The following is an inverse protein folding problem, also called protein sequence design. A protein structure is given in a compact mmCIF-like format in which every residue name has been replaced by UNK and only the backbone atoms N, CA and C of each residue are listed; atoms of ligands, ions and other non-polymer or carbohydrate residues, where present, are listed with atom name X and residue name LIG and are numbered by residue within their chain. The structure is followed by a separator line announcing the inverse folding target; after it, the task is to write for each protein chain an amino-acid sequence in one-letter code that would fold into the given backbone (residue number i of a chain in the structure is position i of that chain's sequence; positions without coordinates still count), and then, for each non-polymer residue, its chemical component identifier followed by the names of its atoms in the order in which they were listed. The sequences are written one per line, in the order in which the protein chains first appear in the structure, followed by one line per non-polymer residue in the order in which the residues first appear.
data_IF_500073567077
#
_entry.id   IF_500073567077
#
_cell.length_a   1.000
_cell.length_b   1.000
_cell.length_c   1.000
_cell.angle_alpha   90.00
_cell.angle_beta   90.00
_cell.angle_gamma   90.00
#
_symmetry.space_group_name_H-M   'P 1'
#
loop_
_entity.id
_entity.type
_entity.pdbx_description
1 polymer ?
#
# COMPACT_ATOMS: atom_id res chain seq x y z
N UNK A 1 -17.56 -12.34 35.89
CA UNK A 1 -16.55 -11.08 35.53
C UNK A 1 -15.68 -11.95 34.17
N UNK A 2 -16.01 -11.68 33.12
CA UNK A 2 -14.91 -12.03 32.09
C UNK A 2 -13.97 -11.45 32.01
N UNK A 3 -12.79 -12.11 32.48
CA UNK A 3 -11.48 -11.69 32.40
C UNK A 3 -10.51 -11.45 31.75
N UNK A 4 -10.51 -9.88 31.22
CA UNK A 4 -9.99 -9.40 29.99
C UNK A 4 -8.92 -10.27 29.68
N UNK A 5 -8.56 -10.37 28.57
CA UNK A 5 -7.69 -11.57 28.13
C UNK A 5 -6.09 -10.35 28.02
N UNK A 6 -4.86 -11.43 28.46
CA UNK A 6 -3.85 -10.48 28.63
C UNK A 6 -3.24 -10.16 27.34
N UNK A 7 -3.01 -8.60 26.65
CA UNK A 7 -2.67 -8.22 26.06
C UNK A 7 -1.06 -7.67 25.93
N UNK A 8 -0.40 -8.65 24.91
CA UNK A 8 0.68 -8.54 24.19
C UNK A 8 1.12 -7.25 23.08
N UNK A 9 1.40 -6.07 23.63
CA UNK A 9 1.72 -4.89 22.16
C UNK A 9 2.55 -5.86 21.07
N UNK A 10 4.11 -6.37 21.89
CA UNK A 10 4.53 -7.35 20.43
C UNK A 10 3.63 -7.95 19.83
N UNK A 11 3.09 -9.10 20.31
CA UNK A 11 2.30 -9.71 19.52
C UNK A 11 0.97 -8.55 19.07
N UNK A 12 0.53 -7.97 19.18
CA UNK A 12 -0.66 -6.99 18.61
C UNK A 12 0.14 -6.79 17.02
N UNK A 13 1.21 -6.05 17.11
CA UNK A 13 1.74 -5.14 16.07
C UNK A 13 2.85 -6.00 15.55
N UNK A 14 2.93 -7.43 15.84
CA UNK A 14 3.62 -8.47 15.07
C UNK A 14 3.22 -9.07 13.39
N UNK A 15 4.33 -9.16 12.25
CA UNK A 15 4.31 -9.23 11.46
C UNK A 15 4.71 -11.00 11.04
N UNK A 16 4.84 -11.86 12.15
CA UNK A 16 5.68 -13.25 12.33
C UNK A 16 4.79 -14.25 11.66
N UNK A 17 5.32 -14.72 10.72
CA UNK A 17 4.72 -16.17 10.06
C UNK A 17 3.77 -15.17 8.84
N UNK A 18 3.71 -14.01 8.62
CA UNK A 18 3.23 -13.83 7.42
C UNK A 18 4.02 -13.74 6.02
N UNK A 19 3.19 -14.15 4.88
CA UNK A 19 3.48 -13.59 3.55
C UNK A 19 3.46 -12.98 3.65
N UNK A 20 3.85 -11.97 2.56
CA UNK A 20 3.52 -10.45 2.19
C UNK A 20 4.22 -10.13 0.41
N UNK A 21 3.12 -9.46 0.16
CA UNK A 21 3.86 -8.88 -1.30
C UNK A 21 3.67 -7.70 -1.23
N UNK A 22 5.12 -7.12 -1.89
CA UNK A 22 5.23 -5.49 -1.75
C UNK A 22 5.33 -5.18 -3.37
N UNK A 23 4.64 -4.31 -3.94
CA UNK A 23 5.01 -3.59 -5.01
C UNK A 23 6.08 -2.61 -5.11
N UNK A 24 6.68 -2.35 -5.67
CA UNK A 24 8.02 -1.36 -5.16
C UNK A 24 8.27 -1.47 -4.07
N UNK A 25 8.43 -2.69 -3.59
CA UNK A 25 9.30 -2.98 -2.25
C UNK A 25 11.11 -2.51 -2.12
N UNK A 26 11.34 -2.40 -3.22
CA UNK A 26 13.27 -2.07 -3.40
C UNK A 26 13.80 -0.68 -3.32
N UNK A 27 12.71 0.38 -2.98
CA UNK A 27 13.38 1.79 -2.66
C UNK A 27 11.94 2.58 -2.23
N UNK A 28 12.64 4.49 -1.29
CA UNK A 28 11.33 4.88 -0.56
C UNK A 28 10.60 3.82 0.59
N UNK A 29 9.33 4.60 0.58
CA UNK A 29 8.26 3.77 1.08
C UNK A 29 8.10 2.82 1.21
N UNK A 30 8.49 1.55 -0.18
CA UNK A 30 8.37 0.64 -0.30
C UNK A 30 9.53 -0.43 0.62
N UNK A 31 10.18 0.03 0.65
CA UNK A 31 11.61 -0.61 1.00
C UNK A 31 11.22 -0.25 2.58
N UNK A 32 10.85 0.82 3.26
CA UNK A 32 11.06 1.25 4.42
C UNK A 32 9.68 -0.11 5.10
N UNK A 33 8.89 0.06 3.96
CA UNK A 33 7.93 -1.34 4.59
C UNK A 33 8.28 -2.45 4.21
N UNK A 34 8.85 -3.05 3.50
CA UNK A 34 9.83 -3.82 3.50
C UNK A 34 10.85 -4.63 4.77
N UNK A 35 11.35 -3.54 4.93
CA UNK A 35 12.21 -3.83 6.18
C UNK A 35 11.96 -3.82 7.48
N UNK A 36 10.86 -3.12 7.39
CA UNK A 36 9.51 -3.01 9.01
C UNK A 36 9.59 -4.66 8.78
N UNK A 37 8.12 -4.97 8.18
CA UNK A 37 7.99 -5.93 8.04
C UNK A 37 8.84 -7.38 8.15
N UNK A 38 9.93 -7.61 7.51
CA UNK A 38 11.18 -8.60 7.72
C UNK A 38 11.41 -8.11 9.31
N UNK A 39 12.03 -7.26 10.11
CA UNK A 39 12.41 -7.36 11.21
C UNK A 39 10.83 -7.53 12.25
N UNK A 40 10.01 -7.28 11.76
CA UNK A 40 8.36 -8.06 12.84
C UNK A 40 8.12 -9.36 12.93
N UNK A 41 9.01 -9.92 11.92
CA UNK A 41 9.05 -11.74 11.98
C UNK A 41 8.46 -12.23 10.76
N UNK A 42 8.08 -11.19 9.96
CA UNK A 42 7.09 -11.73 8.22
C UNK A 42 8.00 -13.17 7.54
N UNK A 43 7.45 -14.51 7.54
CA UNK A 43 8.00 -15.62 7.01
C UNK A 43 8.79 -15.20 5.69
N UNK A 44 8.10 -14.36 4.87
CA UNK A 44 8.84 -14.11 3.17
C UNK A 44 7.98 -12.59 3.46
N UNK A 45 8.77 -11.55 2.39
CA UNK A 45 8.03 -10.57 1.78
C UNK A 45 9.11 -10.73 0.25
N UNK A 46 7.99 -10.91 -0.84
CA UNK A 46 7.81 -10.96 -1.81
C UNK A 46 8.57 -9.35 -2.02
N UNK A 47 9.08 -8.79 -2.92
CA UNK A 47 9.51 -7.05 -3.64
C UNK A 47 9.29 -7.22 -5.12
N UNK A 48 8.48 -7.00 -5.23
CA UNK A 48 7.74 -6.56 -6.61
C UNK A 48 8.58 -5.30 -7.09
N UNK A 49 9.36 -5.40 -8.88
CA UNK A 49 9.89 -4.26 -9.41
C UNK A 49 10.49 -4.22 -10.19
N UNK A 50 10.72 -3.72 -11.81
CA UNK A 50 11.15 -3.57 -13.02
C UNK A 50 12.53 -3.70 -12.70
N UNK A 51 13.04 -2.91 -12.00
CA UNK A 51 15.13 -3.02 -11.68
C UNK A 51 15.08 -4.44 -11.03
N UNK A 52 15.57 -5.41 -11.34
CA UNK A 52 16.02 -6.59 -10.62
C UNK A 52 17.36 -6.56 -9.78
N UNK A 53 18.13 -5.45 -10.72
CA UNK A 53 19.66 -4.97 -9.12
C UNK A 53 18.90 -4.53 -8.15
N UNK A 54 17.95 -3.03 -8.07
CA UNK A 54 17.85 -2.49 -7.23
C UNK A 54 17.09 -3.46 -5.98
N UNK A 55 15.88 -4.60 -6.35
CA UNK A 55 15.63 -5.26 -5.68
C UNK A 55 16.30 -6.51 -5.19
N UNK A 56 17.31 -6.78 -5.81
CA UNK A 56 18.62 -7.78 -5.21
C UNK A 56 19.13 -6.62 -4.44
N UNK A 57 19.24 -5.64 -4.23
CA UNK A 57 20.21 -4.53 -3.33
C UNK A 57 19.28 -4.24 -2.30
N UNK A 58 18.40 -4.02 -2.28
CA UNK A 58 17.04 -4.27 -1.11
C UNK A 58 17.05 -5.15 -0.10
N UNK A 59 17.36 -6.71 -0.94
CA UNK A 59 16.98 -8.06 -0.25
C UNK A 59 18.22 -8.11 0.56
N UNK A 60 19.75 -7.80 -0.26
CA UNK A 60 20.69 -8.07 0.86
C UNK A 60 20.86 -6.87 1.82
N UNK A 61 20.47 -5.80 1.95
CA UNK A 61 20.56 -4.88 2.97
C UNK A 61 19.65 -4.90 3.98
N UNK A 62 18.46 -5.78 3.83
CA UNK A 62 17.12 -5.85 4.95
C UNK A 62 17.88 -7.25 5.53
N UNK A 63 18.10 -8.31 4.63
CA UNK A 63 18.45 -9.71 4.90
C UNK A 63 17.42 -10.29 4.63
N UNK A 64 17.39 -11.77 5.62
CA UNK A 64 16.07 -12.60 6.33
C UNK A 64 15.37 -13.35 4.84
N UNK A 65 13.99 -12.45 5.17
CA UNK A 65 12.82 -13.25 4.42
C UNK A 65 12.42 -12.69 3.00
N UNK A 66 13.46 -11.57 2.68
CA UNK A 66 13.47 -10.62 1.82
C UNK A 66 13.44 -11.71 0.37
N UNK A 67 12.58 -11.69 -0.80
CA UNK A 67 12.69 -12.03 -2.00
C UNK A 67 12.30 -11.45 -3.18
N UNK A 68 13.86 -10.97 -3.87
CA UNK A 68 13.66 -10.16 -4.91
C UNK A 68 12.79 -11.04 -6.15
N UNK A 69 11.62 -10.62 -6.62
CA UNK A 69 10.92 -10.65 -8.28
C UNK A 69 10.62 -9.65 -8.99
N UNK A 70 11.22 -9.75 -9.85
CA UNK A 70 11.11 -8.71 -11.37
C UNK A 70 9.87 -8.79 -11.72
N UNK A 71 9.08 -7.77 -11.82
CA UNK A 71 7.90 -7.52 -12.20
C UNK A 71 7.15 -6.00 -12.75
N UNK A 72 7.33 -6.12 -14.32
CA UNK A 72 6.23 -4.71 -14.18
C UNK A 72 4.99 -4.73 -14.50
N UNK A 73 4.41 -4.07 -13.05
CA UNK A 73 2.92 -4.29 -12.90
C UNK A 73 2.01 -3.78 -14.23
N UNK A 74 2.10 -2.92 -14.44
CA UNK A 74 1.73 -2.33 -15.87
C UNK A 74 1.27 -3.47 -17.13
N UNK A 75 1.80 -4.44 -16.71
CA UNK A 75 2.63 -5.92 -18.23
C UNK A 75 1.65 -7.22 -17.55
N UNK A 76 0.74 -7.34 -17.90
CA UNK A 76 -0.24 -8.85 -17.76
C UNK A 76 0.74 -9.85 -17.65
N UNK A 77 1.44 -9.85 -18.32
CA UNK A 77 2.32 -11.37 -18.48
C UNK A 77 3.60 -11.31 -17.66
N UNK A 78 4.11 -10.01 -17.32
CA UNK A 78 5.01 -9.70 -16.15
C UNK A 78 4.23 -10.65 -14.92
N UNK A 79 3.21 -10.07 -14.80
CA UNK A 79 2.08 -10.41 -13.18
C UNK A 79 2.09 -11.65 -12.86
N UNK A 80 1.65 -12.04 -14.11
CA UNK A 80 1.37 -13.71 -14.39
C UNK A 80 2.34 -14.37 -13.74
N UNK A 81 3.68 -14.33 -14.61
CA UNK A 81 5.00 -14.72 -14.39
C UNK A 81 5.49 -14.42 -12.63
N UNK A 82 4.91 -13.44 -12.23
CA UNK A 82 5.69 -13.46 -10.70
C UNK A 82 4.40 -13.80 -9.56
N UNK A 83 3.21 -14.17 -9.87
CA UNK A 83 2.04 -15.12 -9.24
C UNK A 83 2.38 -16.44 -9.56
N UNK A 84 3.20 -16.78 -10.78
CA UNK A 84 3.37 -18.37 -10.52
C UNK A 84 4.35 -18.81 -9.74
N UNK A 85 5.37 -18.02 -10.06
CA UNK A 85 6.37 -18.12 -9.42
C UNK A 85 6.08 -18.21 -7.72
N UNK A 86 5.56 -17.58 -7.23
CA UNK A 86 4.96 -17.43 -5.79
C UNK A 86 4.25 -18.07 -5.62
N UNK A 87 3.14 -19.08 -6.34
CA UNK A 87 2.46 -20.12 -6.06
C UNK A 87 3.31 -21.32 -6.16
N UNK A 88 4.28 -21.18 -6.98
CA UNK A 88 5.34 -22.63 -6.93
C UNK A 88 6.07 -22.43 -5.87
N UNK A 89 6.06 -21.41 -4.89
CA UNK A 89 7.63 -21.37 -3.96
C UNK A 89 6.75 -22.03 -2.55
N UNK A 90 5.68 -21.08 -2.80
CA UNK A 90 4.77 -21.42 -1.50
C UNK A 90 3.47 -21.04 -1.04
N UNK A 91 2.62 -21.23 -2.20
CA UNK A 91 1.36 -21.63 -2.74
C UNK A 91 0.24 -20.33 -1.35
N UNK A 92 0.64 -19.63 -1.55
CA UNK A 92 -0.24 -19.00 -0.14
C UNK A 92 0.22 -17.07 -0.01
N UNK A 93 -0.61 -16.22 0.05
CA UNK A 93 0.39 -15.14 0.62
C UNK A 93 -1.00 -14.56 1.55
N UNK A 94 -0.39 -13.47 2.80
CA UNK A 94 -1.52 -13.13 3.70
C UNK A 94 -1.78 -11.30 3.50
N UNK A 95 -0.98 -10.75 2.79
CA UNK A 95 -0.88 -9.62 2.36
C UNK A 95 -0.27 -9.21 1.27
N UNK A 96 -1.02 -8.21 0.76
CA UNK A 96 -0.47 -7.72 -0.86
C UNK A 96 -0.29 -6.13 -0.55
N UNK A 97 0.35 -5.58 -0.71
CA UNK A 97 0.66 -3.74 -0.58
C UNK A 97 0.80 -3.54 -1.89
N UNK A 98 -0.05 -2.69 -2.67
CA UNK A 98 0.40 -2.27 -3.86
C UNK A 98 0.73 -1.03 -3.35
N UNK A 99 2.08 -0.51 -3.31
CA UNK A 99 2.59 0.34 -2.87
C UNK A 99 3.46 1.40 -4.74
N UNK A 100 3.71 0.58 -5.27
CA UNK A 100 4.54 1.33 -6.86
C UNK A 100 3.33 2.15 -7.14
N UNK A 101 4.36 3.24 -8.11
CA UNK A 101 3.32 4.36 -8.21
C UNK A 101 4.89 5.42 -8.97
N UNK A 102 4.50 6.34 -10.07
CA UNK A 102 4.71 6.91 -10.46
C UNK A 102 4.42 8.58 -10.48
N UNK A 103 5.32 9.52 -10.39
CA UNK A 103 5.01 10.92 -10.21
C UNK A 103 4.52 11.70 -11.51
N UNK A 104 4.52 11.35 -13.15
CA UNK A 104 4.00 11.74 -14.25
C UNK A 104 4.53 13.18 -14.31
N UNK A 105 3.65 14.13 -15.32
CA UNK A 105 3.73 15.21 -15.47
C UNK A 105 3.48 15.97 -14.55
N UNK A 106 4.74 17.39 -14.33
CA UNK A 106 4.74 18.04 -12.86
C UNK A 106 4.16 19.12 -13.39
N UNK A 107 2.72 19.55 -13.20
CA UNK A 107 2.37 20.56 -12.94
C UNK A 107 2.10 21.96 -11.47
N UNK A 108 3.13 21.71 -11.04
CA UNK A 108 3.67 22.25 -9.79
C UNK A 108 3.51 23.80 -10.33
N UNK A 109 4.40 24.44 -11.23
CA UNK A 109 4.38 25.83 -11.63
C UNK A 109 3.07 26.47 -11.56
N UNK A 110 2.03 25.57 -12.25
CA UNK A 110 1.13 26.30 -12.32
C UNK A 110 0.09 27.07 -11.22
N UNK A 111 0.72 26.79 -10.24
CA UNK A 111 0.54 27.46 -8.60
C UNK A 111 1.06 28.53 -8.87
N UNK A 112 1.72 29.20 -9.86
CA UNK A 112 3.13 30.28 -10.07
C UNK A 112 2.79 30.91 -10.97
N UNK A 113 1.82 30.72 -12.05
CA UNK A 113 1.92 31.32 -12.58
C UNK A 113 1.21 32.44 -13.06
N UNK A 114 1.75 33.87 -13.58
CA UNK A 114 1.48 35.33 -13.70
C UNK A 114 0.46 35.62 -14.73
N UNK A 115 0.12 34.47 -15.89
CA UNK A 115 -0.59 35.06 -17.36
C UNK A 115 -1.16 34.10 -17.43
N UNK A 116 -1.93 33.71 -17.92
CA UNK A 116 -3.26 32.86 -18.97
C UNK A 116 -2.48 32.30 -19.58
N UNK A 117 -1.43 32.56 -20.53
CA UNK A 117 -0.46 32.12 -21.70
C UNK A 117 0.12 30.79 -20.95
N UNK A 118 0.81 31.39 -19.39
CA UNK A 118 1.96 30.69 -19.15
C UNK A 118 0.87 29.37 -18.46
N UNK A 119 -0.02 29.88 -17.29
CA UNK A 119 -0.64 28.66 -16.94
C UNK A 119 -1.23 27.80 -18.04
N UNK A 120 -1.60 28.19 -19.18
CA UNK A 120 -2.03 27.12 -20.49
C UNK A 120 -0.75 26.60 -20.61
N UNK A 121 -0.11 26.91 -21.26
CA UNK A 121 1.54 26.26 -21.44
C UNK A 121 1.61 25.21 -20.05
N UNK A 122 1.50 25.41 -19.04
CA UNK A 122 1.98 24.16 -17.95
C UNK A 122 1.08 23.22 -17.98
N UNK A 123 -0.16 23.49 -18.03
CA UNK A 123 -1.41 22.35 -18.11
C UNK A 123 -1.48 21.48 -19.29
N UNK A 124 -0.47 22.06 -20.64
CA UNK A 124 -0.49 20.95 -21.74
C UNK A 124 1.03 20.38 -21.53
N UNK A 125 1.45 20.59 -20.54
CA UNK A 125 2.75 19.67 -20.24
C UNK A 125 2.73 18.32 -20.26
N UNK A 126 3.59 17.72 -21.30
CA UNK A 126 3.54 15.75 -21.27
C UNK A 126 1.95 15.30 -21.35
N UNK A 127 1.26 15.71 -21.99
CA UNK A 127 -0.29 15.43 -22.48
C UNK A 127 0.30 13.81 -22.13
N UNK A 128 0.99 13.12 -22.84
CA UNK A 128 1.68 11.54 -23.35
C UNK A 128 1.40 11.00 -21.66
N UNK A 129 2.53 11.64 -20.45
CA UNK A 129 2.47 11.09 -19.56
C UNK A 129 1.25 11.12 -18.25
N UNK A 130 0.56 11.13 -18.92
CA UNK A 130 -0.87 11.03 -17.77
C UNK A 130 -1.11 9.61 -18.07
N UNK A 131 -1.28 8.51 -19.14
CA UNK A 131 -2.01 7.36 -19.29
C UNK A 131 -0.38 6.37 -18.61
N UNK A 132 0.47 6.65 -18.40
CA UNK A 132 1.34 5.74 -17.83
C UNK A 132 1.30 5.89 -16.48
N UNK A 133 1.09 7.39 -15.86
CA UNK A 133 1.08 7.92 -14.39
C UNK A 133 -0.48 7.13 -14.01
N UNK A 134 -1.63 6.87 -14.78
CA UNK A 134 -3.21 6.19 -14.47
C UNK A 134 -2.97 4.35 -14.58
N UNK A 135 -2.06 4.04 -15.83
CA UNK A 135 -1.46 2.72 -15.59
C UNK A 135 -1.04 1.94 -13.92
N UNK A 136 -0.03 2.82 -13.78
CA UNK A 136 0.84 2.49 -12.64
C UNK A 136 -0.05 2.25 -11.16
N UNK A 137 -0.33 3.93 -11.28
CA UNK A 137 -1.02 4.52 -9.90
C UNK A 137 -2.49 3.77 -9.48
N UNK A 138 -2.97 3.35 -10.72
CA UNK A 138 -4.62 3.67 -10.35
C UNK A 138 -4.99 1.90 -11.18
N UNK A 139 -5.01 1.96 -12.52
CA UNK A 139 -5.44 0.79 -12.93
C UNK A 139 -4.36 -0.40 -12.47
N UNK A 140 -3.34 -0.81 -12.33
CA UNK A 140 -2.44 -1.65 -12.07
C UNK A 140 -3.10 -1.97 -9.93
N UNK A 141 -3.18 -0.99 -9.34
CA UNK A 141 -3.83 -1.49 -8.24
C UNK A 141 -4.99 -2.65 -8.71
N UNK A 142 -6.12 -2.68 -9.04
CA UNK A 142 -6.89 -3.85 -9.49
C UNK A 142 -6.45 -5.16 -10.31
N UNK A 143 -5.47 -4.94 -11.04
CA UNK A 143 -4.91 -5.95 -11.80
C UNK A 143 -3.86 -6.67 -11.14
N UNK A 144 -3.26 -6.07 -10.51
CA UNK A 144 -2.24 -6.67 -8.93
C UNK A 144 -3.15 -7.55 -8.47
N UNK A 145 -4.43 -6.76 -7.61
CA UNK A 145 -4.90 -7.63 -6.70
C UNK A 145 -5.67 -8.71 -7.00
N UNK A 146 -6.49 -8.59 -8.39
CA UNK A 146 -6.69 -9.47 -9.43
C UNK A 146 -6.42 -10.92 -9.19
N UNK A 147 -4.75 -10.52 -9.43
CA UNK A 147 -3.88 -11.62 -10.15
C UNK A 147 -3.47 -12.14 -8.40
N UNK A 148 -3.43 -11.58 -7.62
CA UNK A 148 -3.50 -12.56 -6.47
C UNK A 148 -4.66 -13.37 -5.71
N UNK A 149 -5.78 -12.80 -6.07
CA UNK A 149 -6.94 -13.83 -5.41
C UNK A 149 -6.33 -14.57 -4.81
N UNK A 150 -6.51 -15.88 -5.88
CA UNK A 150 -6.10 -17.02 -5.35
C UNK A 150 -5.23 -17.51 -4.11
N UNK A 151 -4.38 -16.64 -3.90
CA UNK A 151 -2.97 -16.83 -3.28
C UNK A 151 -3.82 -16.02 -1.60
N UNK A 152 -4.02 -15.04 -2.06
CA UNK A 152 -5.11 -14.57 -0.50
C UNK A 152 -6.36 -15.40 -0.33
N UNK A 153 -6.96 -15.63 -0.94
CA UNK A 153 -7.59 -17.03 -0.63
C UNK A 153 -7.19 -18.38 0.04
N UNK A 154 -6.34 -18.74 -0.22
CA UNK A 154 -4.91 -19.63 0.05
C UNK A 154 -4.33 -19.45 1.82
N UNK A 155 -4.30 -18.38 1.64
CA UNK A 155 -3.66 -17.74 3.11
C UNK A 155 -4.61 -17.43 3.93
N UNK A 156 -6.07 -17.15 3.69
CA UNK A 156 -7.36 -17.16 4.75
C UNK A 156 -7.38 -19.19 4.94
N UNK A 157 -7.73 -19.84 3.69
CA UNK A 157 -8.11 -21.37 3.90
C UNK A 157 -6.71 -21.83 5.19
N UNK A 158 -5.41 -21.49 4.38
CA UNK A 158 -4.11 -22.07 5.65
C UNK A 158 -4.57 -21.89 7.24
N UNK A 159 -5.15 -20.27 7.80
CA UNK A 159 -5.46 -20.35 9.42
C UNK A 159 -6.70 -20.39 9.50
N UNK A 160 -7.60 -21.33 8.71
CA UNK A 160 -8.72 -21.99 9.05
C UNK A 160 -10.11 -21.24 8.96
N UNK A 161 -10.01 -20.25 8.25
CA UNK A 161 -10.96 -19.62 7.68
C UNK A 161 -11.70 -20.24 6.49
N UNK A 162 -12.97 -20.49 6.17
CA UNK A 162 -13.76 -21.01 5.12
C UNK A 162 -13.45 -20.71 3.67
N UNK A 163 -12.81 -21.61 2.78
CA UNK A 163 -12.49 -20.93 1.51
C UNK A 163 -13.99 -20.20 0.64
N UNK A 164 -14.09 -19.52 -0.42
CA UNK A 164 -14.92 -19.48 -1.25
C UNK A 164 -15.55 -18.06 -1.10
N UNK A 165 -16.75 -18.05 -1.86
CA UNK A 165 -17.67 -16.61 -1.44
C UNK A 165 -18.60 -16.78 -0.24
N UNK A 166 -19.03 -16.37 0.67
CA UNK A 166 -20.02 -16.54 1.45
C UNK A 166 -20.98 -16.25 1.51
N UNK A 167 -22.55 -17.13 1.79
CA UNK A 167 -23.85 -16.72 1.15
C UNK A 167 -24.25 -15.52 2.30
N UNK A 168 -25.25 -14.76 1.62
CA UNK A 168 -25.75 -13.59 1.72
C UNK A 168 -26.31 -14.31 3.77
N UNK A 169 -26.10 -13.75 4.72
CA UNK A 169 -27.00 -13.95 5.54
C UNK A 169 -26.46 -15.08 6.86
N UNK A 170 -25.79 -15.61 6.62
CA UNK A 170 -24.46 -16.32 7.54
C UNK A 170 -23.03 -16.02 8.10
N UNK A 171 -22.42 -15.84 9.21
CA UNK A 171 -21.35 -15.53 9.48
C UNK A 171 -20.42 -16.70 8.46
N UNK A 172 -19.29 -15.69 8.18
CA UNK A 172 -17.73 -16.46 7.88
C UNK A 172 -17.53 -17.62 9.16
N UNK A 173 -17.40 -18.87 8.62
CA UNK A 173 -16.74 -19.91 9.61
C UNK A 173 -15.28 -19.68 9.74
N UNK A 174 -14.76 -20.53 11.01
CA UNK A 174 -13.44 -20.89 11.22
C UNK A 174 -13.31 -21.87 11.74
N UNK A 175 -12.57 -22.97 11.12
CA UNK A 175 -12.06 -23.94 11.68
C UNK A 175 -10.70 -23.31 12.41
N UNK A 176 -10.97 -23.76 14.38
CA UNK A 176 -9.66 -22.96 14.93
C UNK A 176 -9.00 -24.42 15.45
N UNK A 177 -9.63 -25.93 15.05
CA UNK A 177 -9.13 -26.63 15.53
C UNK A 177 -7.24 -26.79 14.75
N UNK A 178 -6.46 -26.40 15.87
CA UNK A 178 -4.60 -27.04 15.87
C UNK A 178 -4.41 -25.33 15.11
N UNK A 179 -5.25 -23.90 15.51
CA UNK A 179 -4.85 -22.83 14.96
C UNK A 179 -5.06 -22.14 16.45
N UNK A 180 -4.15 -21.07 16.63
CA UNK A 180 -3.99 -19.63 17.71
C UNK A 180 -5.34 -19.19 17.48
N UNK A 181 -5.34 -18.31 18.34
CA UNK A 181 -6.12 -17.00 18.45
C UNK A 181 -5.74 -16.01 17.63
N UNK A 182 -5.32 -16.40 16.22
CA UNK A 182 -5.00 -15.46 14.81
C UNK A 182 -6.26 -15.15 14.19
N UNK A 183 -6.92 -14.36 14.57
CA UNK A 183 -8.03 -13.86 13.15
C UNK A 183 -7.89 -13.33 12.48
N UNK A 184 -6.53 -12.97 12.48
CA UNK A 184 -6.36 -11.95 10.93
C UNK A 184 -6.86 -12.99 9.97
N UNK A 185 -7.24 -12.08 8.71
CA UNK A 185 -7.62 -12.57 7.08
C UNK A 185 -7.03 -12.09 6.37
N UNK A 186 -6.81 -12.53 5.45
CA UNK A 186 -6.03 -11.74 4.56
C UNK A 186 -6.42 -10.34 3.75
N UNK A 187 -5.40 -9.75 3.21
CA UNK A 187 -5.86 -8.40 2.95
C UNK A 187 -5.15 -7.68 1.88
N UNK A 188 -5.46 -6.94 1.56
CA UNK A 188 -5.19 -5.71 0.49
C UNK A 188 -4.67 -4.27 1.05
N UNK A 189 -3.60 -3.93 0.98
CA UNK A 189 -3.00 -2.40 1.61
C UNK A 189 -2.44 -1.98 0.25
N UNK A 190 -3.32 -0.81 -0.14
CA UNK A 190 -3.15 0.26 -1.37
C UNK A 190 -1.94 1.78 -0.68
N UNK A 191 -0.87 1.99 -0.96
CA UNK A 191 -0.49 2.72 -0.70
C UNK A 191 -0.93 4.47 -2.02
N UNK A 192 -1.83 5.19 -1.05
CA UNK A 192 -2.30 5.97 -1.71
C UNK A 192 -1.59 7.39 -2.05
N UNK A 193 -2.03 8.61 -1.74
CA UNK A 193 -1.50 9.86 -1.80
C UNK A 193 -2.26 11.18 -0.72
N UNK A 194 -2.03 11.48 0.13
CA UNK A 194 -2.85 13.03 0.43
C UNK A 194 -2.82 13.70 -0.44
N UNK A 195 -2.15 13.65 -1.98
CA UNK A 195 -2.48 14.43 -3.02
C UNK A 195 -4.10 13.65 -3.84
N UNK A 196 -4.30 12.52 -3.65
CA UNK A 196 -5.56 12.07 -4.14
C UNK A 196 -6.68 12.78 -2.84
N UNK A 197 -6.72 13.60 -1.96
CA UNK A 197 -7.52 14.00 -1.35
C UNK A 197 -7.57 15.28 -0.66
N UNK A 198 -6.67 16.26 -1.84
CA UNK A 198 -6.55 17.68 -1.79
C UNK A 198 -6.50 18.20 -2.85
N UNK A 199 -6.88 19.92 -2.94
CA UNK A 199 -6.74 19.91 -4.13
C UNK A 199 -5.73 21.24 -4.27
N UNK A 200 -4.18 21.01 -3.59
CA UNK A 200 -3.32 21.87 -3.88
C UNK A 200 -2.76 20.80 -4.54
N UNK A 201 -2.04 21.82 -6.00
CA UNK A 201 -1.01 21.14 -6.43
C UNK A 201 0.24 20.37 -5.78
N UNK A 202 0.02 19.33 -5.07
CA UNK A 202 2.13 18.86 -4.17
C UNK A 202 2.50 18.35 -5.33
N UNK A 203 1.87 17.43 -6.61
CA UNK A 203 2.96 17.06 -7.63
C UNK A 203 3.06 16.93 -8.80
N UNK A 204 1.79 16.64 -9.20
CA UNK A 204 0.76 16.64 -10.85
C UNK A 204 -0.60 16.62 -10.72
N UNK A 205 -1.59 17.29 -11.48
CA UNK A 205 -2.34 16.60 -11.56
C UNK A 205 -2.64 15.13 -12.02
N UNK A 206 -1.91 14.62 -12.81
CA UNK A 206 -2.14 13.11 -13.27
C UNK A 206 -2.06 12.70 -12.30
N UNK A 207 -1.08 12.60 -11.18
CA UNK A 207 -0.69 11.93 -10.23
C UNK A 207 -1.83 12.16 -9.09
N UNK A 208 -2.18 13.19 -8.73
CA UNK A 208 -3.38 13.07 -7.79
C UNK A 208 -4.61 12.90 -8.04
N UNK A 209 -5.45 12.98 -9.48
CA UNK A 209 -6.31 12.49 -9.79
C UNK A 209 -5.75 10.59 -9.67
N UNK A 210 -4.74 10.23 -10.63
CA UNK A 210 -4.50 8.93 -10.52
C UNK A 210 -4.59 8.18 -8.44
N UNK A 211 -3.79 9.13 -7.77
CA UNK A 211 -4.08 8.49 -6.63
C UNK A 211 -5.33 8.49 -6.19
N UNK A 212 -6.50 9.59 -6.21
CA UNK A 212 -7.88 9.71 -5.85
C UNK A 212 -8.72 8.59 -6.54
N UNK A 213 -8.07 7.94 -7.83
CA UNK A 213 -8.89 6.63 -8.53
C UNK A 213 -8.82 5.92 -7.75
N UNK A 214 -6.89 5.24 -7.23
CA UNK A 214 -6.46 4.67 -6.59
C UNK A 214 -6.99 3.96 -5.25
N UNK A 215 -7.53 5.40 -3.97
CA UNK A 215 -8.25 5.04 -3.16
C UNK A 215 -9.56 4.97 -3.37
N UNK A 216 -10.34 4.98 -4.37
CA UNK A 216 -11.97 4.60 -4.19
C UNK A 216 -11.99 3.53 -4.71
N UNK A 217 -10.93 2.94 -6.22
CA UNK A 217 -10.93 1.43 -6.59
C UNK A 217 -10.72 0.73 -5.35
N UNK A 218 -9.94 1.27 -4.16
CA UNK A 218 -9.46 0.45 -2.80
C UNK A 218 -10.53 0.48 -2.16
N UNK A 219 -11.62 1.06 -2.29
CA UNK A 219 -13.17 1.30 -1.49
C UNK A 219 -13.56 0.40 -2.15
N UNK A 220 -13.73 0.42 -3.32
CA UNK A 220 -14.64 -0.82 -4.17
C UNK A 220 -14.19 -1.87 -3.52
N UNK A 221 -12.76 -2.33 -4.02
CA UNK A 221 -12.25 -3.46 -4.04
C UNK A 221 -12.84 -3.87 -1.86
N UNK A 222 -12.86 -3.00 -1.62
CA UNK A 222 -13.19 -3.67 0.06
C UNK A 222 -14.61 -4.03 0.58
N UNK A 223 -16.07 -3.55 -1.04
CA UNK A 223 -17.35 -3.94 -1.18
C UNK A 223 -17.09 -5.17 -1.83
N UNK A 224 -16.27 -5.91 -2.96
CA UNK A 224 -16.02 -6.61 -3.51
C UNK A 224 -15.88 -8.07 -2.93
N UNK A 225 -14.81 -7.44 -1.82
CA UNK A 225 -13.82 -8.84 -1.74
C UNK A 225 -14.54 -9.46 -0.44
N UNK A 226 -15.43 -8.03 0.62
CA UNK A 226 -15.88 -8.85 1.83
C UNK A 226 -16.41 -9.90 1.62
N UNK A 227 -17.33 -10.20 0.84
CA UNK A 227 -18.15 -11.73 0.61
C UNK A 227 -17.11 -12.99 0.85
N UNK A 228 -15.43 -12.87 0.32
CA UNK A 228 -14.59 -13.60 0.23
C UNK A 228 -13.30 -14.31 1.61
N UNK A 229 -13.79 -12.72 2.22
CA UNK A 229 -12.72 -12.65 4.02
C UNK A 229 -11.52 -12.24 3.10
N UNK A 230 -11.37 -11.09 2.39
CA UNK A 230 -10.29 -10.32 2.28
C UNK A 230 -10.60 -8.85 2.51
N UNK A 231 -9.62 -8.27 3.16
CA UNK A 231 -9.77 -7.03 3.82
C UNK A 231 -9.23 -6.08 2.63
N UNK A 232 -9.43 -4.61 2.30
CA UNK A 232 -8.39 -4.09 1.68
C UNK A 232 -8.78 -2.61 2.31
N UNK A 233 -7.83 -1.86 2.86
CA UNK A 233 -7.48 -0.70 3.62
C UNK A 233 -6.45 0.22 2.40
N UNK A 234 -6.73 1.61 2.87
CA UNK A 234 -5.47 2.28 2.40
C UNK A 234 -4.70 3.13 3.40
N UNK A 235 -3.72 3.13 2.52
CA UNK A 235 -2.28 4.38 3.34
C UNK A 235 -2.07 5.50 2.57
N UNK A 236 -2.43 6.97 3.34
CA UNK A 236 -2.11 7.64 2.24
C UNK A 236 -0.98 8.56 3.12
N UNK A 237 0.16 8.51 2.89
CA UNK A 237 1.27 9.22 3.16
C UNK A 237 1.11 10.44 2.70
N UNK A 238 1.90 11.78 3.46
CA UNK A 238 2.50 13.06 2.94
C UNK A 238 3.75 12.75 2.61
N UNK A 239 4.30 13.76 2.92
CA UNK A 239 5.95 13.73 2.50
C UNK A 239 6.92 12.96 3.20
N UNK A 240 7.70 12.26 2.62
CA UNK A 240 8.50 11.16 2.61
C UNK A 240 9.71 11.27 2.24
N UNK A 241 10.89 10.74 2.94
CA UNK A 241 11.89 10.49 1.91
C UNK A 241 11.98 9.46 0.77
N UNK A 242 11.98 9.92 -0.43
CA UNK A 242 11.74 8.88 -1.92
C UNK A 242 12.70 9.55 -3.17
N UNK A 243 12.74 9.40 -4.14
CA UNK A 243 13.21 9.58 -5.85
C UNK A 243 12.30 11.07 -6.13
N UNK A 244 11.09 10.46 -5.66
CA UNK A 244 9.61 11.80 -5.85
C UNK A 244 9.80 13.03 -4.96
N UNK A 245 10.20 13.12 -3.76
CA UNK A 245 10.79 14.02 -2.79
C UNK A 245 11.65 14.61 -2.74
N UNK A 246 13.42 14.16 -3.40
CA UNK A 246 14.34 14.50 -3.50
C UNK A 246 14.28 16.14 -4.20
N UNK A 247 15.00 16.79 -3.11
CA UNK A 247 15.25 18.35 -3.00
C UNK A 247 14.03 18.83 -2.25
N UNK A 248 13.33 18.28 -1.49
CA UNK A 248 12.39 18.67 -0.56
C UNK A 248 12.85 19.36 0.63
N UNK A 249 12.23 20.24 1.73
CA UNK A 249 12.91 20.91 2.92
C UNK A 249 12.55 19.27 3.64
N UNK A 250 13.52 19.29 5.05
CA UNK A 250 13.29 18.57 6.18
C UNK A 250 12.29 19.38 6.85
N UNK A 251 12.19 19.96 7.16
CA UNK A 251 11.61 20.79 8.31
C UNK A 251 10.48 22.00 7.39
N UNK A 252 9.07 22.10 7.84
CA UNK A 252 8.04 22.51 7.55
C UNK A 252 7.71 23.61 8.50
N UNK A 253 7.18 25.05 8.10
CA UNK A 253 6.10 25.54 8.66
C UNK A 253 4.95 24.82 9.41
N UNK A 254 4.21 25.69 10.61
CA UNK A 254 3.38 24.96 10.83
C UNK A 254 1.98 24.86 9.91
N UNK A 255 2.13 26.13 9.29
CA UNK A 255 1.31 26.29 7.52
C UNK A 255 1.24 25.16 6.95
N UNK A 256 2.76 24.17 6.36
CA UNK A 256 2.47 23.59 5.54
C UNK A 256 2.40 21.70 5.84
N UNK A 257 2.95 21.56 7.49
CA UNK A 257 2.96 20.54 7.83
C UNK A 257 3.14 20.71 9.65
N UNK A 258 1.59 20.68 10.23
CA UNK A 258 1.73 21.27 11.44
C UNK A 258 2.75 20.18 12.59
N UNK A 259 3.08 18.78 12.00
CA UNK A 259 4.35 18.28 12.79
C UNK A 259 5.29 18.83 12.95
N UNK A 260 5.35 19.84 11.51
CA UNK A 260 6.95 20.14 11.80
C UNK A 260 7.94 19.49 10.80
N UNK A 261 7.76 18.57 9.96
CA UNK A 261 8.86 17.77 9.83
C UNK A 261 7.73 16.84 8.88
N UNK A 262 9.08 16.42 7.66
CA UNK A 262 8.87 15.19 7.00
C UNK A 262 8.57 13.52 7.71
N UNK A 263 7.65 13.08 7.02
CA UNK A 263 7.81 11.49 7.87
C UNK A 263 8.67 10.73 7.91
N UNK A 264 9.19 10.26 8.78
CA UNK A 264 10.30 9.34 8.70
C UNK A 264 9.59 7.57 8.29
N UNK A 265 10.87 6.94 8.41
CA UNK A 265 10.25 5.01 8.03
C UNK A 265 9.61 4.95 9.23
N UNK A 266 9.59 5.41 10.75
CA UNK A 266 8.91 4.99 11.81
C UNK A 266 7.63 4.97 11.56
N UNK A 267 7.12 6.20 10.86
CA UNK A 267 5.67 6.74 10.90
C UNK A 267 5.05 5.59 10.01
N UNK A 268 5.43 5.42 8.68
CA UNK A 268 4.75 4.27 7.95
C UNK A 268 4.87 2.75 8.37
N UNK A 269 6.23 2.58 9.21
CA UNK A 269 6.02 1.24 9.88
C UNK A 269 5.22 1.05 10.87
N UNK A 270 4.76 2.15 11.62
CA UNK A 270 4.09 2.09 12.85
C UNK A 270 2.21 1.74 12.11
N UNK A 271 1.88 2.39 10.97
CA UNK A 271 0.37 2.12 10.55
C UNK A 271 0.22 0.75 9.79
N UNK A 272 1.80 0.38 9.21
CA UNK A 272 1.64 -0.73 8.61
C UNK A 272 1.66 -1.99 9.49
N UNK A 273 2.48 -2.17 10.57
CA UNK A 273 2.11 -3.31 11.71
C UNK A 273 0.82 -2.93 12.03
N UNK A 274 0.66 -2.12 12.51
CA UNK A 274 -1.16 -2.09 12.83
C UNK A 274 -2.22 -2.49 12.01
N UNK A 275 -1.74 -2.35 10.70
CA UNK A 275 -2.95 -2.89 9.99
C UNK A 275 -2.76 -4.33 9.48
N UNK A 276 -1.41 -5.10 9.29
CA UNK A 276 -0.89 -5.86 9.09
C UNK A 276 -0.88 -7.01 10.35
N UNK A 277 -1.05 -6.53 11.66
CA UNK A 277 -1.02 -7.37 13.01
C UNK A 277 -2.28 -7.84 13.22
N UNK A 278 -2.49 -8.54 14.58
CA UNK A 278 -3.44 -8.98 15.33
C UNK A 278 -4.18 -7.33 15.91
N UNK A 279 -3.39 -6.67 15.54
CA UNK A 279 -4.46 -5.03 16.45
C UNK A 279 -5.58 -4.99 14.85
N UNK A 280 -5.10 -4.44 13.79
CA UNK A 280 -6.05 -4.23 12.48
C UNK A 280 -7.00 -5.31 12.14
N UNK A 281 -6.91 -6.96 13.14
CA UNK A 281 -7.95 -8.06 12.45
C UNK A 281 -8.95 -7.18 12.09
N UNK A 282 -9.64 -6.39 13.05
CA UNK A 282 -11.42 -6.08 12.48
C UNK A 282 -11.12 -4.32 11.54
N UNK A 283 -10.11 -4.28 10.92
CA UNK A 283 -9.99 -3.22 10.10
C UNK A 283 -10.03 -3.81 8.56
N UNK A 284 -11.29 -2.92 8.30
CA UNK A 284 -11.44 -3.44 6.44
C UNK A 284 -12.32 -2.07 6.44
N UNK A 285 -11.50 -1.41 4.86
CA UNK A 285 -11.77 -0.28 4.41
C UNK A 285 -11.84 1.01 5.15
N UNK A 286 -10.66 1.29 5.70
CA UNK A 286 -9.98 2.38 6.35
C UNK A 286 -9.01 3.11 5.32
N UNK A 287 -8.57 4.30 6.12
CA UNK A 287 -8.08 4.98 4.95
C UNK A 287 -7.07 5.66 6.22
N UNK A 288 -5.91 5.33 5.98
CA UNK A 288 -4.71 5.82 6.99
C UNK A 288 -4.57 7.15 6.46
N UNK A 289 -4.73 8.32 7.01
CA UNK A 289 -3.70 8.96 6.96
C UNK A 289 -2.26 9.11 7.71
N UNK A 290 -1.01 9.33 7.02
CA UNK A 290 0.12 9.27 7.50
C UNK A 290 1.26 10.79 7.05
N UNK A 291 0.24 11.52 7.31
CA UNK A 291 0.96 13.12 6.58
C UNK A 291 1.48 14.68 7.87
N UNK A 292 1.49 14.21 9.22
CA UNK A 292 1.48 15.46 9.95
C UNK A 292 0.56 16.01 9.71
N UNK A 293 -0.49 16.00 9.91
CA UNK A 293 -1.65 16.96 10.29
C UNK A 293 -1.33 17.87 8.51
N UNK A 294 -0.98 17.57 7.38
CA UNK A 294 -0.77 18.36 6.16
C UNK A 294 -2.50 18.89 5.66
N UNK A 295 -3.18 17.89 5.74
CA UNK A 295 -4.46 17.96 4.89
C UNK A 295 -5.38 18.44 5.80
N UNK A 296 -4.89 18.68 7.49
CA UNK A 296 -5.98 20.22 7.82
C UNK A 296 -5.57 21.60 7.56
N UNK A 297 -4.70 21.70 7.20
CA UNK A 297 -3.96 23.24 6.89
C UNK A 297 -4.35 23.10 5.32
N UNK A 298 -4.58 22.18 4.38
CA UNK A 298 -4.29 22.74 3.19
C UNK A 298 -6.02 22.67 2.77
N UNK A 299 -6.17 22.53 1.71
CA UNK A 299 -7.57 22.53 0.98
C UNK A 299 -8.17 21.70 0.72
N UNK A 300 -8.30 21.18 0.96
CA UNK A 300 -8.56 19.32 0.97
C UNK A 300 -9.95 18.85 0.43
N UNK A 301 -10.10 17.65 -0.48
CA UNK A 301 -11.53 17.39 -0.70
C UNK A 301 -12.49 17.14 0.69
N UNK A 302 -14.11 18.00 0.30
CA UNK A 302 -14.78 17.51 1.10
C UNK A 302 -14.86 15.77 1.14
#
# INVERSE_FOLDING_TARGET
MDILPTLDPNDLFSAKGLVVVITGGGSGIGLAITSCLSQAGAARVYILGRRLSTLQEAARSVGGAVVPVQCDITNCSSVSAAVAKIEDEIGYIDILINNAGVQGPDHKPARDAETIEDLQKILLIDPEGWQPTFAANSSAVVGISAAFLKLLDAGNRRRGWEGGKIPLGRPRQRDITGFTDDERSSQIITVGSISGLNRFITAGLAYGASKAAAIHLSKMLTYLLAPWGIRSNVINPGVYPSSMTAGTKDNYSYMEVPAGRKGGYRDICGVVLYLVGKAGAYVNGSMENTDGGRLSVMPATY
#
